data_IF_141110560084
#
_entry.id   IF_141110560084
#
_cell.length_a   1.000
_cell.length_b   1.000
_cell.length_c   1.000
_cell.angle_alpha   90.00
_cell.angle_beta   90.00
_cell.angle_gamma   90.00
#
_symmetry.space_group_name_H-M   'P 1'
#
loop_
_entity.id
_entity.type
_entity.pdbx_description
1 polymer ?
#
# COMPACT_ATOMS: atom_id res chain seq x y z
N UNK A 1 15.70 16.08 5.44
CA UNK A 1 14.54 15.69 4.49
C UNK A 1 13.90 14.52 4.06
N UNK A 2 13.07 15.01 3.83
CA UNK A 2 12.41 13.43 3.47
C UNK A 2 10.62 13.19 3.59
N UNK A 3 10.01 14.42 2.89
CA UNK A 3 8.14 14.21 2.76
C UNK A 3 7.46 14.25 3.40
N UNK A 4 6.43 15.78 3.21
CA UNK A 4 5.23 15.71 3.96
C UNK A 4 4.26 14.37 2.95
N UNK A 5 3.33 13.78 3.91
CA UNK A 5 2.53 13.31 3.11
C UNK A 5 1.25 13.19 4.61
N UNK A 6 0.45 14.22 4.46
CA UNK A 6 -0.64 14.44 4.95
C UNK A 6 -2.11 12.94 4.78
N UNK A 7 -2.03 12.20 5.28
CA UNK A 7 -2.70 11.03 4.92
C UNK A 7 -3.86 11.58 5.56
N UNK A 8 -4.91 12.03 3.99
CA UNK A 8 -6.15 12.57 4.17
C UNK A 8 -7.32 11.90 5.32
N UNK A 9 -7.13 11.81 6.24
CA UNK A 9 -7.70 10.75 7.38
C UNK A 9 -8.01 9.57 7.02
N UNK A 10 -7.17 8.93 6.01
CA UNK A 10 -7.43 7.52 5.46
C UNK A 10 -7.51 6.81 6.38
N UNK A 11 -8.42 5.56 5.94
CA UNK A 11 -9.33 4.72 6.87
C UNK A 11 -8.71 3.61 7.89
N UNK A 12 -8.51 3.66 9.06
CA UNK A 12 -8.07 2.58 9.58
C UNK A 12 -7.61 1.07 9.20
N UNK A 13 -8.32 1.17 8.20
CA UNK A 13 -8.30 -0.44 7.66
C UNK A 13 -6.93 -0.22 6.28
N UNK A 14 -6.69 1.02 5.84
CA UNK A 14 -5.33 1.53 4.83
C UNK A 14 -4.32 1.73 5.66
N UNK A 15 -4.55 2.42 7.37
CA UNK A 15 -2.88 2.46 7.93
C UNK A 15 -2.77 0.84 8.61
N UNK A 16 -3.41 0.42 8.21
CA UNK A 16 -3.00 -1.35 8.84
C UNK A 16 -2.66 -1.91 8.47
N UNK A 17 -3.23 -1.84 6.75
CA UNK A 17 -2.54 -2.42 5.37
C UNK A 17 -1.45 -1.96 5.21
N UNK A 18 -0.88 -0.82 5.19
CA UNK A 18 0.48 0.09 4.99
C UNK A 18 1.13 -0.28 5.98
N UNK A 19 1.11 -0.51 7.03
CA UNK A 19 1.69 -1.34 8.00
C UNK A 19 2.24 -2.64 8.28
N UNK A 20 1.58 -3.45 7.29
CA UNK A 20 1.35 -5.05 7.42
C UNK A 20 2.01 -4.94 5.96
N UNK A 21 1.61 -4.08 4.75
CA UNK A 21 2.62 -4.07 3.59
C UNK A 21 4.15 -3.84 3.87
N UNK A 22 4.35 -2.68 4.66
CA UNK A 22 5.65 -2.57 5.25
C UNK A 22 6.40 -3.65 5.37
N UNK A 23 6.00 -4.54 6.60
CA UNK A 23 6.60 -5.63 7.26
C UNK A 23 6.91 -6.23 6.29
N UNK A 24 5.58 -6.81 5.85
CA UNK A 24 5.97 -7.79 4.27
C UNK A 24 6.91 -7.72 3.40
N UNK A 25 7.17 -6.28 2.65
CA UNK A 25 8.17 -5.64 2.00
C UNK A 25 9.37 -5.78 2.69
N UNK A 26 9.74 -5.56 3.80
CA UNK A 26 10.91 -5.70 4.59
C UNK A 26 11.47 -7.37 4.80
N UNK A 27 10.52 -8.10 5.10
CA UNK A 27 10.31 -9.67 5.30
C UNK A 27 10.86 -10.10 3.80
N UNK A 28 10.26 -9.33 2.82
CA UNK A 28 10.35 -10.58 1.65
C UNK A 28 10.28 -9.39 0.41
N UNK A 29 11.91 -8.51 0.38
CA UNK A 29 11.78 -7.58 -0.53
C UNK A 29 11.94 -8.42 -2.14
N UNK A 30 12.06 -9.67 -2.17
CA UNK A 30 11.48 -10.22 -3.90
C UNK A 30 9.95 -10.11 -3.92
N UNK A 31 9.23 -10.09 -2.78
CA UNK A 31 7.65 -9.67 -3.17
C UNK A 31 7.17 -8.85 -3.76
N UNK A 32 6.67 -8.38 -5.06
CA UNK A 32 6.17 -7.49 -5.93
C UNK A 32 5.24 -6.28 -4.80
N UNK A 33 4.77 -4.69 -4.66
CA UNK A 33 4.50 -3.95 -4.26
C UNK A 33 3.35 -4.53 -4.67
N UNK A 34 2.66 -4.71 -6.20
CA UNK A 34 1.37 -4.83 -6.56
C UNK A 34 0.62 -6.11 -5.82
N UNK A 35 1.87 -7.27 -5.41
CA UNK A 35 1.40 -8.83 -4.76
C UNK A 35 0.60 -8.03 -3.52
N UNK A 36 1.79 -7.43 -2.97
CA UNK A 36 1.27 -7.16 -1.61
C UNK A 36 0.38 -6.06 -0.97
N UNK A 37 0.28 -4.72 -1.61
CA UNK A 37 -1.13 -4.78 -2.48
C UNK A 37 -2.11 -4.75 -2.38
N UNK A 38 -2.43 -5.87 -3.23
CA UNK A 38 -3.90 -7.14 -3.67
C UNK A 38 -4.20 -8.02 -2.35
N UNK A 39 -2.91 -8.32 -1.26
CA UNK A 39 -3.01 -9.33 -0.12
C UNK A 39 -3.66 -8.26 0.30
N UNK A 40 -3.16 -7.08 0.90
CA UNK A 40 -3.88 -6.16 1.97
C UNK A 40 -5.46 -5.87 1.68
N UNK A 41 -5.68 -5.68 0.29
CA UNK A 41 -6.35 -5.39 -0.22
C UNK A 41 -8.08 -6.23 0.64
N UNK A 42 -7.28 -7.57 0.01
CA UNK A 42 -8.13 -8.93 0.48
C UNK A 42 -8.35 -8.83 2.12
N UNK A 43 -7.28 -9.09 2.80
CA UNK A 43 -6.95 -8.97 4.30
C UNK A 43 -7.39 -7.69 5.15
N UNK A 44 -7.67 -6.39 4.25
CA UNK A 44 -7.65 -5.39 5.40
C UNK A 44 -9.06 -5.03 4.49
N UNK A 45 -9.87 -5.58 4.15
CA UNK A 45 -11.39 -5.51 3.35
C UNK A 45 -11.56 -3.85 2.63
N UNK A 46 -10.07 -3.55 2.04
CA UNK A 46 -10.31 -2.36 1.47
C UNK A 46 -11.24 -1.73 -0.06
N UNK A 47 -11.70 -1.15 0.34
CA UNK A 47 -12.68 -0.49 -0.79
C UNK A 47 -12.03 0.10 -2.14
N UNK A 48 -12.10 -0.33 -3.21
CA UNK A 48 -11.89 0.00 -4.40
C UNK A 48 -10.87 1.60 -4.75
N UNK A 49 -11.47 2.33 -4.16
CA UNK A 49 -10.58 3.71 -4.18
C UNK A 49 -9.68 4.00 -3.49
N UNK A 50 -9.53 2.99 -2.12
CA UNK A 50 -8.33 2.98 -1.45
C UNK A 50 -6.97 1.69 -1.81
N UNK A 51 -7.59 0.64 -2.97
CA UNK A 51 -6.67 -0.09 -3.75
C UNK A 51 -6.53 1.08 -5.00
N UNK A 52 -7.07 1.51 -5.41
CA UNK A 52 -6.63 2.52 -6.33
C UNK A 52 -5.25 3.62 -5.83
N UNK A 53 -5.90 4.45 -5.02
CA UNK A 53 -5.22 4.86 -4.28
C UNK A 53 -3.49 4.20 -4.05
N UNK A 54 -3.65 3.23 -3.24
CA UNK A 54 -2.24 2.45 -2.61
C UNK A 54 -1.62 2.09 -3.99
N UNK A 55 -2.29 1.49 -5.01
CA UNK A 55 -1.86 0.90 -6.38
C UNK A 55 -1.15 2.14 -7.14
N UNK A 56 -1.94 3.60 -7.11
CA UNK A 56 -1.01 4.58 -7.77
C UNK A 56 0.17 5.46 -6.72
N UNK A 57 0.11 5.11 -5.63
CA UNK A 57 0.67 5.92 -4.60
C UNK A 57 2.09 4.83 -4.84
N UNK A 58 2.02 3.94 -4.75
CA UNK A 58 3.03 2.06 -3.95
C UNK A 58 3.14 1.40 -5.50
N UNK A 59 2.53 0.89 -6.36
CA UNK A 59 3.03 0.43 -7.28
C UNK A 59 4.24 0.96 -7.84
N UNK A 60 5.51 0.35 -7.89
CA UNK A 60 6.61 1.04 -8.27
C UNK A 60 6.87 1.25 -9.59
N UNK A 61 6.88 2.64 -10.28
CA UNK A 61 7.04 3.45 -11.21
C UNK A 61 6.69 2.88 -12.64
N UNK A 62 5.76 3.62 -13.29
CA UNK A 62 5.29 3.57 -14.44
C UNK A 62 6.25 3.09 -15.32
N UNK A 63 6.01 2.13 -16.69
CA UNK A 63 7.26 2.00 -17.09
C UNK A 63 6.78 2.40 -18.38
N UNK A 64 8.39 3.82 -18.96
CA UNK A 64 8.08 4.41 -19.68
C UNK A 64 7.39 5.22 -20.08
#
# INVERSE_FOLDING_TARGET
MGGDSRLPTGSDKVKKALCWMSEELLNNPRKKRDTVIREAEIRFDLSPAECEFLTKNFSESAPC
#
